data_IF_830549763911
#
_entry.id   IF_830549763911
#
_cell.length_a   1.000
_cell.length_b   1.000
_cell.length_c   1.000
_cell.angle_alpha   90.00
_cell.angle_beta   90.00
_cell.angle_gamma   90.00
#
_symmetry.space_group_name_H-M   'P 1'
#
loop_
_entity.id
_entity.type
_entity.pdbx_description
1 polymer ?
#
# COMPACT_ATOMS: atom_id res chain seq x y z
N UNK A 1 -33.56 -16.38 -6.22
CA UNK A 1 -32.61 -14.70 -6.65
C UNK A 1 -32.44 -15.17 -7.66
N UNK A 2 -33.34 -14.35 -8.28
CA UNK A 2 -33.23 -14.13 -9.73
C UNK A 2 -31.66 -12.94 -9.74
N UNK A 3 -30.99 -13.53 -11.00
CA UNK A 3 -29.49 -13.11 -11.52
C UNK A 3 -29.54 -11.99 -11.90
N UNK A 4 -29.30 -10.57 -11.78
CA UNK A 4 -29.70 -9.45 -12.19
C UNK A 4 -27.86 -9.34 -13.48
N UNK A 5 -28.35 -8.89 -14.96
CA UNK A 5 -27.51 -9.24 -15.68
C UNK A 5 -26.55 -7.66 -16.07
N UNK A 6 -25.09 -7.41 -15.47
CA UNK A 6 -23.78 -6.79 -14.97
C UNK A 6 -24.38 -5.53 -15.47
N UNK A 7 -25.21 -5.24 -16.79
CA UNK A 7 -25.47 -4.16 -16.89
C UNK A 7 -26.62 -3.37 -15.75
N UNK A 8 -27.58 -4.19 -15.75
CA UNK A 8 -28.55 -3.73 -14.71
C UNK A 8 -28.02 -3.40 -13.39
N UNK A 9 -27.02 -4.04 -12.81
CA UNK A 9 -26.27 -4.17 -11.62
C UNK A 9 -25.60 -2.56 -11.50
N UNK A 10 -24.60 -2.40 -13.13
CA UNK A 10 -24.22 -0.95 -13.28
C UNK A 10 -25.55 -0.05 -12.99
N UNK A 11 -26.08 -0.02 -14.06
CA UNK A 11 -26.93 0.93 -13.99
C UNK A 11 -27.87 1.85 -12.83
N UNK A 12 -27.82 0.78 -12.23
CA UNK A 12 -28.39 0.79 -10.92
C UNK A 12 -27.29 1.61 -9.99
N UNK A 13 -26.24 1.07 -9.29
CA UNK A 13 -25.36 1.89 -9.00
C UNK A 13 -24.75 2.92 -9.09
N UNK A 14 -24.50 2.82 -10.61
CA UNK A 14 -24.08 4.31 -11.13
C UNK A 14 -24.89 5.60 -11.24
N UNK A 15 -26.14 4.88 -10.60
CA UNK A 15 -27.51 6.02 -10.97
C UNK A 15 -27.66 6.72 -9.54
N UNK A 16 -26.92 6.02 -7.97
CA UNK A 16 -27.58 6.75 -6.76
C UNK A 16 -26.50 8.28 -6.75
N UNK A 17 -27.26 8.98 -5.79
CA UNK A 17 -26.67 10.07 -5.77
C UNK A 17 -25.44 9.76 -4.21
N UNK A 18 -24.50 10.22 -4.49
CA UNK A 18 -23.48 9.98 -2.99
C UNK A 18 -23.17 11.08 -2.94
N UNK A 19 -23.41 12.34 -3.56
CA UNK A 19 -22.69 14.06 -3.16
C UNK A 19 -22.91 14.27 -1.84
N UNK A 20 -23.28 13.91 -1.06
CA UNK A 20 -23.77 14.43 0.50
C UNK A 20 -22.47 13.09 1.28
N UNK A 21 -21.89 11.93 0.55
CA UNK A 21 -21.36 11.08 1.34
C UNK A 21 -19.54 11.58 0.57
N UNK A 22 -19.62 12.29 -0.09
CA UNK A 22 -18.15 12.35 -0.90
C UNK A 22 -17.31 13.58 0.23
N UNK A 23 -16.02 12.76 0.49
CA UNK A 23 -15.34 14.24 1.38
C UNK A 23 -14.28 14.49 0.78
N UNK A 24 -13.73 15.81 0.70
CA UNK A 24 -12.00 15.73 0.55
C UNK A 24 -11.21 16.03 1.41
N UNK A 25 -10.36 15.30 1.14
CA UNK A 25 -9.14 15.42 2.02
C UNK A 25 -8.16 16.36 1.72
N UNK A 26 -7.11 16.88 2.72
CA UNK A 26 -6.67 17.50 2.85
C UNK A 26 -5.48 18.02 1.57
N UNK A 27 -5.22 16.61 0.65
CA UNK A 27 -4.42 16.71 -0.58
C UNK A 27 -5.86 17.28 -1.91
N UNK A 28 -6.96 17.81 -1.81
CA UNK A 28 -8.09 17.60 -2.54
C UNK A 28 -8.70 16.60 -3.22
N UNK A 29 -8.05 15.22 -2.82
CA UNK A 29 -8.83 13.97 -3.48
C UNK A 29 -9.98 13.69 -2.63
N UNK A 30 -11.10 13.85 -3.65
CA UNK A 30 -12.44 13.07 -3.56
C UNK A 30 -12.30 11.78 -3.08
N UNK A 31 -13.31 11.58 -2.02
CA UNK A 31 -13.22 9.90 -0.85
C UNK A 31 -14.61 9.63 -0.72
N UNK A 32 -15.22 8.81 -0.86
CA UNK A 32 -16.20 8.18 0.17
C UNK A 32 -16.17 7.26 1.11
N UNK A 33 -16.52 7.58 2.03
CA UNK A 33 -16.79 7.00 3.60
C UNK A 33 -17.00 5.64 3.03
N UNK A 34 -16.23 4.50 3.54
CA UNK A 34 -16.58 2.93 3.53
C UNK A 34 -18.43 2.83 4.41
N UNK A 35 -18.30 3.31 5.32
CA UNK A 35 -20.15 3.34 6.00
C UNK A 35 -20.79 3.62 4.69
N UNK A 36 -20.48 4.87 4.41
CA UNK A 36 -21.35 5.28 3.42
C UNK A 36 -22.00 4.64 2.44
N UNK A 37 -20.48 4.14 1.48
CA UNK A 37 -20.79 3.17 0.34
C UNK A 37 -21.13 2.50 0.59
N UNK A 38 -20.85 1.58 1.84
CA UNK A 38 -21.84 0.32 2.35
C UNK A 38 -23.05 0.51 2.24
N UNK A 39 -23.62 1.36 3.04
CA UNK A 39 -25.31 2.14 3.41
C UNK A 39 -26.04 2.06 1.85
N UNK A 40 -25.39 2.96 1.27
CA UNK A 40 -25.72 2.97 -0.32
C UNK A 40 -25.89 1.30 -1.06
N UNK A 41 -24.64 0.17 -1.12
CA UNK A 41 -24.93 -0.73 -1.33
C UNK A 41 -25.86 -1.71 -0.89
N UNK A 42 -26.47 -1.54 0.86
CA UNK A 42 -27.46 -1.84 1.08
C UNK A 42 -29.18 -1.32 0.58
N UNK A 43 -29.28 -0.16 0.32
CA UNK A 43 -30.21 0.47 0.01
C UNK A 43 -31.15 -0.27 -1.44
N UNK A 44 -30.09 -1.23 -2.14
CA UNK A 44 -29.99 -1.73 -3.62
C UNK A 44 -29.80 -3.46 -3.56
N UNK A 45 -28.75 -3.31 -2.92
CA UNK A 45 -28.25 -4.91 -2.70
C UNK A 45 -28.07 -5.24 -1.93
N UNK A 46 -29.10 -5.30 -0.61
CA UNK A 46 -28.80 -5.74 0.76
C UNK A 46 -28.03 -7.11 0.60
N UNK A 47 -27.74 -8.42 -0.18
CA UNK A 47 -27.92 -9.58 0.13
C UNK A 47 -26.13 -9.47 -0.69
N UNK A 48 -25.70 -8.43 -1.19
CA UNK A 48 -24.19 -8.27 -1.70
C UNK A 48 -23.50 -9.10 -0.72
N UNK A 49 -22.31 -9.93 -1.64
CA UNK A 49 -20.97 -9.88 -0.20
C UNK A 49 -19.56 -9.70 -0.80
N UNK A 50 -19.15 -10.00 0.26
CA UNK A 50 -17.53 -9.54 0.07
C UNK A 50 -16.48 -10.83 0.89
N UNK A 51 -15.53 -11.24 -0.25
CA UNK A 51 -14.65 -11.80 1.11
C UNK A 51 -13.20 -11.47 0.71
N UNK A 52 -12.16 -11.02 1.62
CA UNK A 52 -10.93 -11.26 1.17
C UNK A 52 -10.40 -12.36 0.83
N UNK A 53 -9.45 -12.30 -0.08
CA UNK A 53 -8.74 -13.81 -0.59
C UNK A 53 -7.25 -13.98 -0.35
N UNK A 54 -7.44 -15.50 0.60
CA UNK A 54 -5.79 -15.88 1.28
C UNK A 54 -4.86 -16.08 0.39
N UNK A 55 -3.76 -15.64 0.69
CA UNK A 55 -2.42 -16.48 0.45
C UNK A 55 -2.47 -18.07 -0.08
N UNK A 56 -1.27 -18.26 -0.51
CA UNK A 56 -1.27 -20.09 0.19
C UNK A 56 -1.00 -20.91 1.31
N UNK A 57 -0.65 -19.43 2.02
CA UNK A 57 -0.30 -19.58 3.74
C UNK A 57 -1.31 -19.04 4.91
N UNK A 58 -2.64 -19.15 4.07
CA UNK A 58 -3.51 -18.79 4.71
C UNK A 58 -4.08 -16.89 5.09
N UNK A 59 -3.15 -16.44 4.55
CA UNK A 59 -2.68 -14.98 5.31
C UNK A 59 -3.70 -13.77 4.28
N UNK A 60 -4.74 -13.18 4.57
CA UNK A 60 -4.69 -12.20 3.64
C UNK A 60 -4.59 -10.98 3.06
N UNK A 61 -3.33 -11.40 2.72
CA UNK A 61 -2.72 -10.67 1.75
C UNK A 61 -1.85 -11.32 0.87
N UNK A 62 -0.60 -10.53 -0.12
CA UNK A 62 -0.19 -10.97 -0.92
C UNK A 62 1.28 -10.49 -1.18
N UNK A 63 2.07 -11.26 -0.48
CA UNK A 63 3.55 -10.77 -0.39
C UNK A 63 4.67 -10.53 -1.76
N UNK A 64 5.09 -9.70 -2.42
CA UNK A 64 5.47 -9.95 -3.56
C UNK A 64 7.27 -9.67 -2.62
N UNK A 65 7.45 -10.50 -4.15
CA UNK A 65 9.47 -11.21 -4.28
C UNK A 65 10.22 -9.44 -3.40
N UNK A 66 10.02 -8.09 -3.65
CA UNK A 66 10.63 -6.79 -3.35
C UNK A 66 9.94 -6.88 -1.55
N UNK A 67 9.45 -7.34 -0.94
CA UNK A 67 8.63 -7.05 0.53
C UNK A 67 7.38 -6.27 0.21
N UNK A 68 7.34 -5.90 -0.82
CA UNK A 68 5.70 -4.76 -1.07
C UNK A 68 4.63 -6.43 -0.81
N UNK A 69 3.12 -5.79 -0.91
CA UNK A 69 2.03 -6.75 -0.99
C UNK A 69 0.90 -6.14 -1.49
N UNK A 70 0.16 -6.78 -1.91
CA UNK A 70 -1.28 -6.61 -1.84
C UNK A 70 -2.21 -7.33 -1.26
N UNK A 71 -3.60 -6.82 -1.45
CA UNK A 71 -4.75 -7.35 -1.03
C UNK A 71 -5.54 -7.83 -1.97
N UNK A 72 -6.47 -8.67 -1.79
CA UNK A 72 -7.34 -9.20 -2.88
C UNK A 72 -8.67 -9.40 -2.46
N UNK A 73 -9.73 -9.26 -3.00
CA UNK A 73 -11.44 -9.67 -2.40
C UNK A 73 -12.10 -9.68 -3.79
N UNK A 74 -12.64 -10.85 -3.72
CA UNK A 74 -14.11 -11.34 -4.42
C UNK A 74 -14.89 -10.45 -3.67
N UNK A 75 -16.24 -9.64 -4.58
CA UNK A 75 -17.11 -9.33 -4.55
C UNK A 75 -18.41 -9.70 -5.45
N UNK A 76 -19.36 -10.21 -4.83
CA UNK A 76 -20.40 -10.75 -5.67
C UNK A 76 -22.14 -9.64 -5.00
N UNK A 77 -22.31 -9.05 -6.14
CA UNK A 77 -23.36 -8.58 -6.17
C UNK A 77 -24.48 -8.94 -6.96
N UNK A 78 -25.70 -8.99 -7.11
CA UNK A 78 -27.16 -10.35 -7.58
C UNK A 78 -26.78 -11.08 -8.49
N UNK A 79 -25.65 -11.91 -7.54
CA UNK A 79 -24.88 -13.37 -8.21
C UNK A 79 -23.87 -13.05 -9.71
N UNK A 80 -23.17 -11.46 -9.52
CA UNK A 80 -22.15 -11.49 -10.35
C UNK A 80 -21.31 -11.11 -9.52
N UNK A 81 -20.36 -11.92 -10.12
CA UNK A 81 -18.76 -11.78 -8.43
C UNK A 81 -17.78 -10.86 -10.18
N UNK A 82 -16.58 -10.13 -9.18
CA UNK A 82 -15.59 -9.79 -9.99
C UNK A 82 -14.73 -9.39 -8.74
N UNK A 83 -13.23 -10.20 -9.24
CA UNK A 83 -12.38 -9.96 -8.46
C UNK A 83 -11.42 -8.97 -8.61
N UNK A 84 -10.94 -8.48 -7.33
CA UNK A 84 -10.29 -6.75 -7.44
C UNK A 84 -9.03 -6.75 -6.51
N UNK A 85 -7.77 -6.43 -6.98
CA UNK A 85 -7.13 -5.88 -6.43
C UNK A 85 -6.53 -4.75 -5.82
N UNK A 86 -5.98 -4.72 -4.40
CA UNK A 86 -5.06 -3.66 -4.17
C UNK A 86 -4.17 -3.37 -3.71
N UNK A 87 -3.02 -2.58 -4.32
CA UNK A 87 -1.54 -2.38 -3.55
C UNK A 87 -1.54 -1.78 -2.35
N UNK A 88 -0.83 -2.28 -1.25
CA UNK A 88 -0.59 -1.75 0.03
C UNK A 88 0.50 -0.73 -0.03
N UNK A 89 -0.14 0.75 -0.09
CA UNK A 89 0.79 1.73 -0.57
C UNK A 89 0.24 3.31 0.26
N UNK A 90 0.77 3.99 0.58
CA UNK A 90 1.28 4.90 1.01
C UNK A 90 1.53 6.33 0.34
N UNK A 91 1.10 7.47 -0.03
CA UNK A 91 1.51 8.46 -1.28
C UNK A 91 1.90 8.02 -2.33
N UNK A 92 1.22 7.36 -3.37
CA UNK A 92 1.56 6.76 -4.03
C UNK A 92 2.92 5.71 -4.52
N UNK A 93 3.20 5.50 -3.35
CA UNK A 93 4.13 4.57 -2.97
C UNK A 93 4.10 3.40 -2.42
N UNK A 94 4.90 2.03 -2.61
CA UNK A 94 4.40 0.45 -1.90
C UNK A 94 5.10 0.40 -0.72
N UNK A 95 4.05 -0.32 0.22
CA UNK A 95 4.64 -0.27 1.62
C UNK A 95 5.35 -1.57 1.51
N UNK A 96 6.84 -1.92 1.70
CA UNK A 96 7.44 -3.16 2.41
C UNK A 96 7.17 -3.20 3.78
N UNK A 97 6.54 -4.82 4.16
CA UNK A 97 6.28 -5.34 5.26
C UNK A 97 5.01 -4.61 5.96
N UNK A 98 4.26 -4.51 5.37
CA UNK A 98 3.06 -3.32 5.73
C UNK A 98 2.56 -3.65 7.37
N UNK A 99 2.36 -3.03 8.15
CA UNK A 99 1.98 -3.73 9.20
C UNK A 99 0.37 -3.58 9.43
N UNK A 100 -0.56 -3.72 9.89
CA UNK A 100 -1.90 -4.55 10.30
C UNK A 100 -2.87 -2.91 10.28
N UNK A 101 -2.31 -2.34 10.22
CA UNK A 101 -2.65 -0.70 10.13
C UNK A 101 -2.79 -0.68 9.04
N UNK A 102 -1.67 -0.38 7.98
CA UNK A 102 -1.79 -0.27 6.20
C UNK A 102 -2.76 -1.68 5.98
N UNK A 103 -2.61 -3.00 6.32
CA UNK A 103 -3.18 -3.92 6.08
C UNK A 103 -4.90 -3.45 6.03
N UNK A 104 -5.38 -2.90 6.99
CA UNK A 104 -6.65 -2.94 7.53
C UNK A 104 -6.85 -1.31 6.08
N UNK A 105 -6.29 -0.57 6.84
CA UNK A 105 -6.35 0.57 5.44
C UNK A 105 -6.74 0.47 3.89
N UNK A 106 -5.96 -0.50 3.46
CA UNK A 106 -6.39 -1.02 2.44
C UNK A 106 -7.38 -1.98 1.95
N UNK A 107 -7.48 -3.01 3.11
CA UNK A 107 -8.81 -3.79 2.65
C UNK A 107 -10.04 -2.63 2.55
N UNK A 108 -9.68 -1.83 3.21
CA UNK A 108 -11.39 -0.52 3.55
C UNK A 108 -11.15 0.19 1.93
N UNK A 109 -10.01 0.39 1.73
CA UNK A 109 -9.87 1.21 0.15
C UNK A 109 -10.59 0.01 -0.81
N UNK A 110 -10.21 -1.39 -0.76
CA UNK A 110 -9.82 -2.08 -1.79
C UNK A 110 -11.77 -2.69 -1.54
N UNK A 111 -12.62 -2.83 -0.44
CA UNK A 111 -13.93 -2.46 -0.61
C UNK A 111 -14.47 -1.68 -1.36
N UNK A 112 -14.48 -0.56 -1.17
CA UNK A 112 -15.18 0.89 -1.67
C UNK A 112 -14.96 0.59 -2.98
N UNK A 113 -13.29 0.33 -3.50
CA UNK A 113 -12.75 0.27 -4.92
C UNK A 113 -13.80 -0.69 -5.19
N UNK A 114 -14.13 -1.54 -5.13
CA UNK A 114 -14.83 -3.01 -5.70
C UNK A 114 -16.30 -2.77 -6.02
N UNK A 115 -16.91 -2.08 -4.96
CA UNK A 115 -18.09 -1.50 -4.65
C UNK A 115 -18.49 -0.37 -6.34
N UNK A 116 -16.99 0.54 -6.69
CA UNK A 116 -17.07 1.38 -7.30
C UNK A 116 -16.94 0.43 -8.87
N UNK A 117 -15.92 -0.82 -9.05
CA UNK A 117 -15.94 -1.48 -10.39
C UNK A 117 -17.53 -2.01 -10.38
N UNK A 118 -18.57 -2.42 -9.22
CA UNK A 118 -19.70 -2.34 -9.76
C UNK A 118 -20.68 -1.18 -10.01
N UNK A 119 -20.46 0.29 -10.02
CA UNK A 119 -21.32 1.68 -10.63
C UNK A 119 -20.91 2.28 -9.36
N UNK A 120 -20.75 2.03 -8.30
CA UNK A 120 -21.24 3.19 -7.24
C UNK A 120 -20.49 3.89 -6.95
N UNK A 121 -20.11 5.31 -6.75
CA UNK A 121 -19.67 6.21 -6.94
C UNK A 121 -17.96 6.12 -8.07
N UNK A 122 -18.45 5.50 -8.75
CA UNK A 122 -17.58 4.80 -10.02
C UNK A 122 -16.78 6.66 -10.74
N UNK A 123 -17.31 7.55 -10.71
CA UNK A 123 -16.73 9.06 -10.93
C UNK A 123 -15.79 9.52 -10.28
N UNK A 124 -15.60 8.73 -8.86
CA UNK A 124 -14.67 9.38 -8.29
C UNK A 124 -13.05 8.84 -9.03
N UNK A 125 -13.30 7.42 -9.70
CA UNK A 125 -11.73 6.81 -10.21
C UNK A 125 -12.06 7.28 -11.80
N UNK A 126 -12.87 8.50 -12.58
CA UNK A 126 -12.75 8.35 -13.65
C UNK A 126 -13.00 10.41 -13.88
N UNK A 127 -11.60 10.19 -13.87
CA UNK A 127 -11.12 12.21 -14.20
C UNK A 127 -11.98 12.32 -15.71
N UNK A 128 -12.64 12.81 -15.92
CA UNK A 128 -12.77 13.11 -17.44
C UNK A 128 -11.12 14.14 -17.77
N UNK A 129 -10.46 13.55 -18.52
CA UNK A 129 -9.42 14.20 -18.76
C UNK A 129 -9.94 15.05 -20.17
N UNK A 130 -9.69 16.10 -20.28
CA UNK A 130 -10.21 17.17 -21.63
C UNK A 130 -9.18 16.39 -22.86
N UNK A 131 -8.06 15.88 -22.25
CA UNK A 131 -7.04 15.60 -23.06
C UNK A 131 -6.58 14.15 -23.48
N UNK A 132 -6.21 13.48 -24.69
CA UNK A 132 -6.19 12.52 -24.99
C UNK A 132 -4.72 11.82 -23.62
N UNK A 133 -5.25 10.59 -23.34
CA UNK A 133 -4.16 10.07 -22.76
C UNK A 133 -2.17 10.49 -23.62
N UNK A 134 -1.58 10.82 -22.91
CA UNK A 134 -0.27 11.20 -23.57
C UNK A 134 0.56 9.50 -23.04
N UNK A 135 0.38 8.59 -23.83
CA UNK A 135 1.28 7.56 -23.50
C UNK A 135 2.88 7.89 -24.02
N UNK A 136 3.29 7.93 -22.92
CA UNK A 136 4.95 7.34 -23.47
C UNK A 136 5.61 6.78 -24.14
N UNK A 137 5.61 6.41 -25.25
CA UNK A 137 6.35 5.95 -26.01
C UNK A 137 7.34 4.87 -25.53
N UNK A 138 7.85 5.41 -24.39
CA UNK A 138 9.24 3.88 -23.88
C UNK A 138 9.10 4.85 -22.08
N UNK A 139 9.23 4.12 -21.43
CA UNK A 139 9.32 3.95 -20.00
C UNK A 139 10.87 4.36 -19.74
N UNK A 140 11.32 5.26 -19.97
CA UNK A 140 12.68 5.56 -19.49
C UNK A 140 13.21 4.28 -19.35
N UNK A 141 13.93 3.33 -19.13
CA UNK A 141 15.11 3.18 -18.49
C UNK A 141 14.92 2.66 -17.46
N UNK A 142 14.34 1.83 -16.13
CA UNK A 142 15.08 2.33 -14.83
C UNK A 142 16.16 2.63 -14.59
N UNK A 143 16.41 3.87 -14.47
CA UNK A 143 18.13 3.99 -14.03
C UNK A 143 18.31 2.95 -12.45
N UNK A 144 19.12 2.18 -13.45
CA UNK A 144 19.87 0.82 -12.45
C UNK A 144 21.02 1.97 -11.30
N UNK A 145 19.79 2.32 -9.89
CA UNK A 145 20.41 2.61 -8.67
C UNK A 145 21.78 1.61 -9.10
N UNK A 146 23.10 2.62 -8.97
CA UNK A 146 24.20 1.78 -8.67
C UNK A 146 24.04 1.19 -7.03
N UNK A 147 24.88 0.18 -7.16
CA UNK A 147 24.97 -0.51 -6.02
C UNK A 147 25.19 0.23 -4.53
N UNK A 148 26.50 1.57 -4.69
CA UNK A 148 26.47 2.70 -3.80
C UNK A 148 25.21 3.22 -3.26
N UNK A 149 24.23 3.95 -4.38
CA UNK A 149 23.24 4.62 -4.01
C UNK A 149 22.30 4.70 -3.26
N UNK A 150 21.82 3.29 -3.33
CA UNK A 150 20.99 2.28 -2.38
C UNK A 150 21.66 1.86 -1.10
N UNK A 151 23.12 1.63 -1.29
CA UNK A 151 23.84 1.16 0.33
C UNK A 151 23.12 3.04 1.66
N UNK A 152 23.27 3.97 0.41
CA UNK A 152 22.97 5.81 0.75
C UNK A 152 21.85 5.51 1.63
N UNK A 153 20.91 5.58 0.80
CA UNK A 153 19.65 5.07 1.68
C UNK A 153 19.28 4.35 2.52
N UNK A 154 19.83 3.14 2.82
CA UNK A 154 19.82 2.14 3.70
C UNK A 154 20.42 2.94 4.64
N UNK A 155 21.41 3.39 4.59
CA UNK A 155 22.16 3.99 5.84
C UNK A 155 21.58 5.31 6.44
N UNK A 156 20.89 5.97 5.26
CA UNK A 156 20.65 7.52 5.96
C UNK A 156 19.02 6.94 6.46
N UNK A 157 18.31 6.06 6.38
CA UNK A 157 17.10 5.50 6.74
C UNK A 157 17.25 4.95 7.92
N UNK A 158 18.80 4.05 8.36
CA UNK A 158 19.04 3.58 9.23
C UNK A 158 19.32 4.38 10.31
N UNK A 159 19.60 5.55 10.11
CA UNK A 159 19.45 6.64 11.54
C UNK A 159 20.45 6.31 12.45
N UNK A 160 21.43 5.60 12.53
CA UNK A 160 22.44 5.26 13.60
C UNK A 160 22.71 5.95 14.83
N UNK A 161 23.04 7.21 14.38
CA UNK A 161 23.29 8.56 14.76
C UNK A 161 22.25 8.66 16.18
N UNK A 162 20.96 8.95 15.61
CA UNK A 162 20.20 8.85 16.93
C UNK A 162 20.02 7.69 18.00
N UNK A 163 20.78 7.00 17.65
CA UNK A 163 20.40 5.85 19.36
C UNK A 163 21.17 6.01 20.20
N UNK A 164 20.30 5.92 21.09
CA UNK A 164 20.77 6.46 22.53
C UNK A 164 21.39 5.16 23.15
N UNK A 165 21.54 4.10 22.83
CA UNK A 165 21.91 3.25 23.86
C UNK A 165 22.71 2.38 22.06
N UNK A 166 24.06 1.03 22.92
CA UNK A 166 24.46 0.41 21.84
C UNK A 166 23.74 -1.21 21.48
N UNK A 167 23.04 -1.26 22.01
CA UNK A 167 21.76 -2.38 21.69
C UNK A 167 20.67 -1.68 20.87
N UNK A 168 20.30 -0.39 20.92
CA UNK A 168 19.25 0.20 19.91
C UNK A 168 20.40 -0.09 18.72
N UNK A 169 21.75 0.39 18.81
CA UNK A 169 22.69 0.94 17.59
C UNK A 169 22.68 -0.44 17.05
N UNK A 170 23.29 -1.75 17.40
CA UNK A 170 23.21 -2.99 17.08
C UNK A 170 21.82 -3.67 16.00
N UNK A 171 21.07 -2.94 16.54
CA UNK A 171 19.28 -3.61 16.07
C UNK A 171 19.13 -2.86 15.12
N UNK A 172 19.62 -1.53 14.80
CA UNK A 172 19.19 -0.76 13.60
C UNK A 172 20.41 -1.20 12.25
N UNK A 173 21.66 -1.16 13.19
CA UNK A 173 22.61 -2.08 12.10
C UNK A 173 22.40 -3.03 11.55
N UNK A 174 21.85 -4.03 12.03
CA UNK A 174 21.36 -5.29 11.61
C UNK A 174 20.14 -5.31 10.81
N UNK A 175 19.55 -3.83 10.41
CA UNK A 175 18.36 -3.98 9.31
C UNK A 175 19.20 -3.69 8.45
N UNK A 176 20.39 -2.33 8.45
CA UNK A 176 20.30 -1.98 7.45
C UNK A 176 21.22 -3.22 6.61
N UNK A 177 22.05 -4.55 7.32
CA UNK A 177 22.79 -5.30 6.75
C UNK A 177 22.04 -6.19 5.88
N UNK A 178 20.71 -6.11 6.51
CA UNK A 178 19.50 -7.25 6.03
C UNK A 178 19.36 -6.72 5.10
N UNK A 179 18.70 -4.82 4.25
CA UNK A 179 18.63 -4.07 3.57
C UNK A 179 19.21 -4.84 2.61
N UNK A 180 21.01 -4.22 2.89
CA UNK A 180 22.20 -4.74 1.79
C UNK A 180 21.82 -6.22 1.19
N UNK A 181 22.03 -6.85 1.91
CA UNK A 181 21.31 -8.48 1.80
C UNK A 181 19.97 -8.79 0.90
N UNK A 182 19.17 -8.09 1.28
CA UNK A 182 18.10 -8.36 0.40
C UNK A 182 18.08 -7.58 -1.06
N UNK A 183 18.94 -6.50 -1.21
CA UNK A 183 19.09 -6.13 -2.06
C UNK A 183 20.53 -6.28 -3.37
N UNK A 184 21.02 -7.58 -2.39
CA UNK A 184 22.31 -8.34 -3.60
C UNK A 184 23.00 -7.22 -3.50
N UNK A 185 23.40 -6.36 -2.78
CA UNK A 185 24.97 -5.86 -2.26
C UNK A 185 25.89 -6.00 -1.52
N UNK A 186 26.92 -6.80 -2.53
CA UNK A 186 27.83 -7.50 -1.42
C UNK A 186 28.98 -7.09 -0.67
N UNK A 187 28.93 -5.64 -1.14
CA UNK A 187 30.38 -4.62 -0.20
C UNK A 187 29.19 -3.93 0.68
N UNK A 188 29.85 -3.54 2.47
CA UNK A 188 29.16 -2.60 3.15
C UNK A 188 30.04 -1.61 2.98
N UNK A 189 29.51 -0.67 2.33
CA UNK A 189 30.58 1.15 2.08
C UNK A 189 30.43 1.58 3.41
N UNK A 190 30.07 1.30 5.05
CA UNK A 190 30.14 1.92 5.74
C UNK A 190 30.48 1.15 7.06
N UNK A 191 31.05 0.02 7.03
CA UNK A 191 31.46 -1.09 7.80
C UNK A 191 32.37 -0.05 8.34
N UNK A 192 33.26 0.94 8.21
CA UNK A 192 34.14 1.40 9.06
C UNK A 192 33.29 2.86 9.74
N UNK A 193 32.14 3.22 9.12
CA UNK A 193 31.42 4.38 10.13
C UNK A 193 30.89 3.33 10.95
N UNK A 194 30.23 2.27 10.94
CA UNK A 194 29.64 1.81 12.10
C UNK A 194 30.53 1.69 13.18
N UNK A 195 31.78 1.03 13.06
CA UNK A 195 32.65 0.69 13.83
C UNK A 195 32.86 2.06 14.69
N UNK A 196 33.34 2.98 14.05
CA UNK A 196 33.37 4.42 14.72
C UNK A 196 32.15 5.20 15.63
N UNK A 197 30.94 4.41 15.23
CA UNK A 197 29.70 4.61 16.16
C UNK A 197 29.30 4.20 17.04
N UNK A 198 30.43 2.89 17.03
CA UNK A 198 30.34 1.74 18.43
C UNK A 198 31.53 2.11 19.08
N UNK A 199 32.44 2.44 18.75
CA UNK A 199 33.44 2.73 20.06
C UNK A 199 32.76 4.23 20.45
N UNK A 200 32.38 4.80 19.85
CA UNK A 200 31.81 6.18 20.53
C UNK A 200 30.50 5.98 21.68
N UNK A 201 30.15 5.16 21.72
CA UNK A 201 28.82 4.84 21.67
C UNK A 201 29.37 3.50 23.39
N UNK A 202 30.51 3.08 22.94
CA UNK A 202 30.97 2.32 24.20
C UNK A 202 31.76 3.20 24.88
N UNK A 203 32.37 4.14 24.35
CA UNK A 203 33.33 5.13 25.46
C UNK A 203 32.01 6.27 26.09
N UNK A 204 30.87 6.09 25.52
CA UNK A 204 29.71 7.07 26.42
C UNK A 204 29.09 6.43 27.40
N UNK A 205 29.06 4.87 27.16
CA UNK A 205 28.63 4.67 28.36
C UNK A 205 29.59 3.85 29.40
N UNK A 206 31.35 4.12 28.95
CA UNK A 206 31.34 3.51 30.03
C UNK A 206 31.88 4.86 30.91
N UNK A 207 31.98 5.84 30.34
CA UNK A 207 32.22 7.31 31.01
C UNK A 207 30.95 7.84 32.12
N UNK A 208 29.48 7.43 31.30
CA UNK A 208 28.32 7.23 32.86
C UNK A 208 28.53 6.06 33.46
N UNK A 209 29.18 5.18 33.42
CA UNK A 209 29.54 4.62 34.95
C UNK A 209 29.84 5.22 36.10
#
# INVERSE_FOLDING_TARGET
MTIATREEVWNTLSSLDCTDHIITDDDGIQIIQVMSAHALMMSVYPEYTYEFLPDSHGRELHYLEDGSAEVRLVMTVAGNSKTVSLPIHRNTQAIKNPSAWDLNTAKQRLRVRAMGEFGLAHNLWIKQSANEPEYLDEYPAAEQATDSSMADDYWAEADLDSCTNLRALERRHNRYLNALRTSKIDDDPYAEAYEKLKELKLELWESAK
#
